data_IF_566421189737
#
_entry.id   IF_566421189737
#
_cell.length_a   1.000
_cell.length_b   1.000
_cell.length_c   1.000
_cell.angle_alpha   90.00
_cell.angle_beta   90.00
_cell.angle_gamma   90.00
#
_symmetry.space_group_name_H-M   'P 1'
#
loop_
_entity.id
_entity.type
_entity.pdbx_description
1 polymer ?
#
# COMPACT_ATOMS: atom_id res chain seq x y z
N UNK A 1 -1.36 20.66 -2.27
CA UNK A 1 -2.50 19.76 -3.09
C UNK A 1 -3.67 19.39 -2.87
N UNK A 2 -3.92 19.02 -1.71
CA UNK A 2 -5.30 18.92 -1.60
C UNK A 2 -6.66 19.66 -1.58
N UNK A 3 -5.76 20.97 -1.65
CA UNK A 3 -6.49 22.23 -1.82
C UNK A 3 -6.45 22.35 -3.33
N UNK A 4 -5.77 22.00 -3.93
CA UNK A 4 -5.74 22.49 -5.45
C UNK A 4 -6.40 21.42 -6.13
N UNK A 5 -6.51 20.29 -5.72
CA UNK A 5 -7.03 18.66 -6.16
C UNK A 5 -7.32 18.23 -5.06
N UNK A 6 -9.01 18.02 -4.88
CA UNK A 6 -9.42 17.35 -3.65
C UNK A 6 -9.59 15.82 -3.83
N UNK A 7 -9.18 15.44 -5.27
CA UNK A 7 -8.59 14.21 -5.35
C UNK A 7 -7.47 13.52 -5.23
N UNK A 8 -6.40 14.41 -4.41
CA UNK A 8 -4.99 14.15 -4.11
C UNK A 8 -5.07 13.50 -2.57
N UNK A 9 -4.53 12.18 -2.06
CA UNK A 9 -4.41 12.13 -0.77
C UNK A 9 -2.42 12.51 -0.78
N UNK A 10 -2.41 12.65 0.79
CA UNK A 10 -1.29 13.11 0.83
C UNK A 10 -0.80 12.76 2.11
N UNK A 11 0.54 11.93 2.41
CA UNK A 11 1.49 11.16 3.26
C UNK A 11 2.36 12.04 3.82
N UNK A 12 2.39 12.55 5.06
CA UNK A 12 3.35 12.82 5.42
C UNK A 12 5.35 12.04 5.63
N UNK A 13 6.21 12.58 5.54
CA UNK A 13 6.91 11.72 5.84
C UNK A 13 6.94 10.74 7.63
N UNK A 14 7.46 9.99 7.38
CA UNK A 14 7.06 9.12 8.93
C UNK A 14 8.37 9.13 9.07
N UNK A 15 8.40 9.90 10.55
CA UNK A 15 10.30 9.51 11.33
C UNK A 15 9.82 8.25 12.52
N UNK A 16 11.09 7.98 12.84
CA UNK A 16 10.76 7.16 13.67
C UNK A 16 11.32 7.83 15.19
N UNK A 17 10.46 7.55 16.54
CA UNK A 17 10.65 7.99 17.33
C UNK A 17 10.84 6.68 17.90
N UNK A 18 11.86 6.73 18.64
CA UNK A 18 13.36 5.39 19.12
C UNK A 18 11.98 4.53 20.00
N UNK A 19 11.76 3.60 20.31
CA UNK A 19 10.94 3.43 21.63
C UNK A 19 11.37 2.83 23.03
N UNK A 20 12.51 2.61 23.05
CA UNK A 20 13.44 2.30 24.25
C UNK A 20 13.83 4.34 24.76
N UNK A 21 14.14 4.68 24.07
CA UNK A 21 14.66 6.66 24.17
C UNK A 21 14.02 7.16 23.95
N UNK A 22 12.69 7.40 23.14
CA UNK A 22 11.97 8.17 22.78
C UNK A 22 12.89 9.25 21.82
N UNK A 23 13.80 9.03 21.28
CA UNK A 23 14.64 9.91 20.13
C UNK A 23 14.39 9.68 19.42
N UNK A 24 13.79 11.47 18.78
CA UNK A 24 13.41 11.60 17.11
C UNK A 24 14.45 11.49 16.62
N UNK A 25 14.42 10.58 14.98
CA UNK A 25 15.62 10.35 13.77
C UNK A 25 14.61 10.39 12.48
N UNK A 26 15.16 11.44 11.54
CA UNK A 26 14.54 10.79 10.37
C UNK A 26 14.74 9.25 10.18
N UNK A 27 13.58 8.42 9.14
CA UNK A 27 13.94 7.38 9.03
C UNK A 27 14.63 7.28 7.86
N UNK A 28 15.02 8.41 6.59
CA UNK A 28 15.33 8.86 5.77
C UNK A 28 14.76 10.33 5.27
N UNK A 29 15.44 10.45 3.71
CA UNK A 29 15.35 11.25 3.35
C UNK A 29 14.49 11.41 2.13
N UNK A 30 13.47 10.54 2.33
CA UNK A 30 12.25 9.85 1.29
C UNK A 30 12.60 9.01 0.69
N UNK A 31 11.37 8.01 0.63
CA UNK A 31 11.04 6.78 -0.23
C UNK A 31 9.73 6.77 -1.03
N UNK A 32 10.07 6.10 -2.03
CA UNK A 32 8.23 5.36 -2.67
C UNK A 32 7.95 4.48 -1.90
N UNK A 33 6.53 4.59 -1.38
CA UNK A 33 6.35 3.08 -1.09
C UNK A 33 6.00 2.25 -1.85
N UNK A 34 5.70 1.04 -1.75
CA UNK A 34 6.25 -0.25 -2.38
C UNK A 34 5.50 -1.38 -1.64
N UNK A 35 5.40 -2.51 -2.72
CA UNK A 35 5.02 -3.96 -1.74
C UNK A 35 6.23 -4.93 -2.34
N UNK A 36 6.39 -6.27 -2.01
CA UNK A 36 6.74 -7.62 -2.76
C UNK A 36 5.58 -8.40 -3.03
N UNK A 37 5.51 -9.12 -4.01
CA UNK A 37 4.39 -10.05 -4.03
C UNK A 37 4.14 -11.40 -2.62
N UNK A 38 4.54 -10.56 -1.68
CA UNK A 38 3.90 -11.20 -0.18
C UNK A 38 3.01 -10.56 0.20
N UNK A 39 2.77 -9.29 -0.14
CA UNK A 39 2.07 -8.15 0.33
C UNK A 39 2.86 -7.38 1.39
N UNK A 40 4.20 -7.52 1.68
CA UNK A 40 4.85 -6.52 2.74
C UNK A 40 5.53 -5.51 1.78
N UNK A 41 4.98 -4.71 3.01
CA UNK A 41 5.31 -3.14 2.10
C UNK A 41 7.12 -2.87 2.29
N UNK A 42 7.21 -2.13 1.31
CA UNK A 42 8.81 -2.30 1.00
C UNK A 42 8.68 -0.62 0.48
N UNK A 43 10.08 -0.08 0.35
CA UNK A 43 10.16 1.16 0.11
C UNK A 43 11.11 1.00 -1.32
N UNK A 44 10.55 2.13 -2.15
CA UNK A 44 11.86 2.00 -3.83
C UNK A 44 12.37 3.67 -3.61
N UNK A 45 13.28 3.41 -3.87
CA UNK A 45 14.16 5.00 -4.28
C UNK A 45 13.43 6.07 -4.34
N UNK A 46 13.63 7.23 -4.16
CA UNK A 46 13.09 8.50 -5.16
C UNK A 46 13.38 8.17 -6.83
N UNK A 47 12.85 8.86 -7.24
CA UNK A 47 13.06 8.46 -8.99
C UNK A 47 13.94 9.77 -9.11
N UNK A 48 14.91 9.78 -10.48
CA UNK A 48 16.03 10.95 -10.64
C UNK A 48 15.18 12.37 -10.74
N UNK A 49 14.29 12.49 -11.03
CA UNK A 49 13.16 13.43 -11.02
C UNK A 49 12.52 14.19 -10.13
N UNK A 50 12.56 13.67 -9.00
CA UNK A 50 12.32 13.58 -7.59
C UNK A 50 13.17 14.27 -6.92
N UNK A 51 14.67 13.65 -7.22
CA UNK A 51 16.14 13.88 -6.58
C UNK A 51 15.70 15.64 -7.19
N UNK A 52 15.43 15.94 -8.23
CA UNK A 52 16.02 17.65 -8.60
C UNK A 52 15.60 18.75 -7.38
N UNK A 53 14.28 18.05 -6.82
CA UNK A 53 13.54 19.04 -5.90
C UNK A 53 13.16 18.25 -4.64
N UNK A 54 14.16 17.72 -3.85
CA UNK A 54 13.78 16.78 -2.91
C UNK A 54 12.50 16.89 -1.80
N UNK A 55 12.58 18.12 -2.18
CA UNK A 55 11.25 19.48 -0.73
C UNK A 55 9.73 19.04 -1.43
N UNK A 56 9.51 18.93 -2.73
CA UNK A 56 8.47 19.20 -3.48
C UNK A 56 7.64 17.51 -3.46
N UNK A 57 6.45 17.86 -3.17
CA UNK A 57 5.68 16.54 -3.17
C UNK A 57 5.97 15.87 -4.48
N UNK A 58 6.03 14.33 -3.83
CA UNK A 58 6.40 13.24 -5.12
C UNK A 58 5.44 11.73 -4.86
N UNK A 59 5.28 12.12 -6.55
CA UNK A 59 4.08 10.39 -6.68
C UNK A 59 4.21 8.92 -5.60
N UNK A 60 3.86 8.44 -4.81
CA UNK A 60 3.89 7.57 -3.96
C UNK A 60 2.72 6.47 -4.82
N UNK A 61 3.38 5.08 -5.05
CA UNK A 61 2.24 3.78 -5.74
C UNK A 61 1.42 3.75 -4.00
N UNK A 62 2.35 3.32 -3.36
CA UNK A 62 1.19 2.35 -1.69
C UNK A 62 1.73 3.74 -0.44
N UNK A 63 1.13 4.20 0.06
CA UNK A 63 1.04 4.64 1.64
C UNK A 63 1.41 3.66 2.48
N UNK A 64 2.20 4.02 3.53
CA UNK A 64 2.93 3.14 5.05
C UNK A 64 1.46 2.64 5.28
N UNK A 65 0.20 3.33 5.43
CA UNK A 65 -1.47 3.48 6.38
C UNK A 65 -1.80 4.26 6.90
N UNK A 66 -0.94 4.27 8.26
CA UNK A 66 -1.84 4.82 9.37
C UNK A 66 -1.42 6.15 9.60
N UNK A 67 -0.56 7.46 8.37
CA UNK A 67 -0.59 8.57 8.54
C UNK A 67 -0.83 9.26 6.90
N UNK A 68 -2.02 9.38 6.70
CA UNK A 68 -2.07 10.62 5.53
C UNK A 68 -3.21 11.56 5.76
N UNK A 69 -3.50 12.22 4.48
CA UNK A 69 -4.56 13.39 4.76
C UNK A 69 -5.08 13.23 3.25
N UNK A 70 -6.29 13.13 3.59
CA UNK A 70 -7.64 13.30 1.73
C UNK A 70 -8.82 14.06 2.20
N UNK A 71 -9.24 14.57 0.75
CA UNK A 71 -10.47 15.40 1.45
C UNK A 71 -11.94 13.98 1.50
N UNK A 72 -12.63 14.26 2.56
CA UNK A 72 -13.38 13.93 3.27
C UNK A 72 -14.76 13.53 2.16
N UNK A 73 -14.82 14.43 1.36
CA UNK A 73 -15.48 13.93 0.22
C UNK A 73 -14.95 12.91 -0.95
N UNK A 74 -13.42 13.07 -1.69
CA UNK A 74 -13.05 11.81 -2.15
C UNK A 74 -12.98 10.68 -1.62
N UNK A 75 -12.84 10.79 0.12
CA UNK A 75 -12.68 9.16 0.94
C UNK A 75 -13.87 8.36 0.29
N UNK A 76 -15.13 9.25 0.55
CA UNK A 76 -16.49 8.78 0.62
C UNK A 76 -17.16 8.14 -1.49
N UNK A 77 -16.33 8.96 -1.81
CA UNK A 77 -16.69 8.88 -3.15
C UNK A 77 -15.71 7.46 -3.42
N UNK A 78 -14.36 7.28 -2.55
CA UNK A 78 -14.32 6.26 -2.84
C UNK A 78 -15.09 4.84 -2.17
N UNK A 79 -16.01 5.11 -1.21
CA UNK A 79 -16.64 4.19 -0.28
C UNK A 79 -15.55 3.60 1.10
N UNK A 80 -14.74 4.49 1.30
CA UNK A 80 -13.73 4.31 2.88
C UNK A 80 -13.15 3.28 2.38
N UNK A 81 -12.76 2.77 3.81
CA UNK A 81 -12.27 1.27 3.60
C UNK A 81 -13.33 0.22 3.30
N UNK A 82 -12.57 -1.46 3.19
CA UNK A 82 -13.48 -2.00 2.74
C UNK A 82 -14.08 -2.73 4.13
N UNK A 83 -15.26 -2.28 4.51
CA UNK A 83 -15.74 -3.02 5.80
C UNK A 83 -15.37 -4.40 6.52
N UNK A 84 -15.57 -5.25 5.28
CA UNK A 84 -14.94 -6.74 5.62
C UNK A 84 -13.31 -7.05 6.31
N UNK A 85 -12.27 -5.90 6.20
CA UNK A 85 -11.00 -5.60 6.45
C UNK A 85 -11.10 -5.89 8.30
N UNK A 86 -10.38 -6.90 8.60
CA UNK A 86 -9.99 -7.19 9.91
C UNK A 86 -8.83 -6.49 10.67
N UNK A 87 -9.02 -6.01 11.75
CA UNK A 87 -7.94 -5.25 12.84
C UNK A 87 -6.89 -4.89 12.25
N UNK A 88 -5.56 -5.65 11.42
CA UNK A 88 -4.66 -5.45 10.57
C UNK A 88 -4.44 -5.41 9.58
N UNK A 89 -3.88 -4.64 8.51
CA UNK A 89 -3.03 -5.51 7.06
C UNK A 89 -4.19 -5.70 6.17
N UNK A 90 -3.72 -4.74 4.82
CA UNK A 90 -4.45 -4.49 4.11
C UNK A 90 -5.04 -3.04 3.67
N UNK A 91 -5.19 -2.74 4.40
CA UNK A 91 -6.14 -0.72 4.02
C UNK A 91 -5.23 -0.51 3.12
N UNK A 92 -3.93 -0.24 3.46
CA UNK A 92 -2.83 0.48 2.73
C UNK A 92 -2.88 0.36 1.64
N UNK A 93 -3.11 -0.44 1.20
CA UNK A 93 -3.09 -0.88 -0.07
C UNK A 93 -4.24 -1.19 -1.01
N UNK A 94 -5.53 -1.74 -0.18
CA UNK A 94 -6.88 -1.09 -0.67
C UNK A 94 -6.92 0.41 -1.25
N UNK A 95 -6.88 1.20 -0.34
CA UNK A 95 -6.97 2.65 -0.51
C UNK A 95 -5.79 2.81 -1.45
N UNK A 96 -4.51 2.49 -1.54
CA UNK A 96 -3.61 3.04 -2.46
C UNK A 96 -4.21 2.96 -3.86
N UNK A 97 -4.74 1.51 -4.08
CA UNK A 97 -4.96 0.94 -5.65
C UNK A 97 -6.47 1.69 -5.78
N UNK A 98 -7.41 1.71 -4.67
CA UNK A 98 -8.36 2.77 -4.70
C UNK A 98 -8.71 4.70 -5.54
N UNK A 99 -7.19 5.11 -5.08
CA UNK A 99 -6.82 6.51 -4.99
C UNK A 99 -6.33 6.09 -6.61
N UNK A 100 -5.51 4.91 -6.79
CA UNK A 100 -4.61 5.38 -8.23
C UNK A 100 -5.51 4.99 -9.38
N UNK A 101 -6.48 4.07 -9.32
CA UNK A 101 -6.73 3.34 -10.39
C UNK A 101 -8.38 3.82 -10.65
N UNK A 102 -9.16 4.59 -9.68
CA UNK A 102 -10.07 5.32 -9.81
C UNK A 102 -10.13 7.25 -9.61
N UNK A 103 -8.84 7.48 -10.93
CA UNK A 103 -8.83 8.35 -10.86
C UNK A 103 -8.66 10.46 -10.02
N UNK A 104 -7.57 9.53 -8.60
CA UNK A 104 -7.00 10.23 -7.92
C UNK A 104 -5.77 9.90 -8.27
N UNK A 105 -5.06 10.91 -7.32
CA UNK A 105 -3.17 10.73 -7.38
C UNK A 105 -2.87 10.32 -5.49
N UNK A 106 -2.08 9.89 -4.97
CA UNK A 106 -1.02 10.29 -4.05
C UNK A 106 0.45 10.56 -4.05
N UNK A 107 0.44 11.22 -3.55
CA UNK A 107 2.03 11.87 -2.29
C UNK A 107 2.65 11.63 -1.52
N UNK A 108 3.69 11.85 -1.10
CA UNK A 108 4.21 11.78 -0.26
C UNK A 108 5.11 13.61 0.11
N UNK A 109 4.67 14.45 0.69
CA UNK A 109 5.19 15.30 1.30
C UNK A 109 6.71 15.85 2.16
N UNK A 110 7.26 16.13 1.92
CA UNK A 110 8.78 16.05 2.61
C UNK A 110 8.78 17.20 3.76
N UNK A 111 7.58 18.22 3.22
CA UNK A 111 7.84 19.14 3.93
C UNK A 111 7.06 19.07 5.29
N UNK A 112 6.05 18.03 5.63
CA UNK A 112 5.39 17.40 6.34
C UNK A 112 6.30 16.28 7.31
N UNK A 113 6.01 15.82 8.16
CA UNK A 113 7.28 15.42 9.14
C UNK A 113 6.48 14.83 10.81
N UNK A 114 6.21 13.52 10.67
CA UNK A 114 5.32 13.22 11.48
C UNK A 114 5.75 11.88 12.49
N UNK A 115 6.51 11.93 13.43
CA UNK A 115 7.38 10.71 14.31
C UNK A 115 6.11 9.77 14.72
N UNK A 116 6.60 8.30 14.38
CA UNK A 116 6.34 7.30 14.96
C UNK A 116 6.67 6.45 15.66
N UNK A 117 6.44 6.09 16.54
CA UNK A 117 6.73 4.99 17.56
C UNK A 117 6.98 3.42 16.84
N UNK A 118 7.80 3.09 16.45
CA UNK A 118 7.36 1.66 16.02
C UNK A 118 7.98 0.27 16.61
N UNK A 119 6.97 -0.38 17.50
CA UNK A 119 6.90 -1.20 18.58
C UNK A 119 7.92 -2.31 18.14
N UNK A 120 8.34 -2.66 19.91
CA UNK A 120 9.13 -3.63 19.31
C UNK A 120 8.76 -5.20 18.93
N UNK A 121 7.19 -5.05 19.72
CA UNK A 121 6.24 -6.08 19.75
C UNK A 121 4.40 -5.71 19.59
N UNK A 122 3.72 -6.29 19.04
CA UNK A 122 2.43 -5.95 19.04
C UNK A 122 1.94 -6.59 20.70
N UNK A 123 1.81 -5.08 21.82
CA UNK A 123 1.22 -5.59 23.15
C UNK A 123 0.03 -6.27 23.32
N UNK A 124 -0.25 -6.52 22.45
CA UNK A 124 -2.32 -6.88 22.42
C UNK A 124 -2.11 -8.24 22.18
N UNK A 125 -3.36 -8.87 22.65
CA UNK A 125 -3.57 -10.41 22.64
C UNK A 125 -3.89 -10.52 20.95
N UNK A 126 -3.67 -12.02 20.87
CA UNK A 126 -3.92 -12.71 19.78
C UNK A 126 -5.56 -12.41 19.50
N UNK A 127 -6.14 -12.20 18.44
CA UNK A 127 -7.77 -11.54 18.79
C UNK A 127 -8.48 -12.97 18.34
N UNK A 128 -7.94 -14.05 18.13
CA UNK A 128 -8.73 -15.32 18.59
C UNK A 128 -9.17 -15.32 16.18
N UNK A 129 -8.53 -14.53 16.10
CA UNK A 129 -9.44 -14.33 14.28
C UNK A 129 -8.36 -15.20 13.50
N UNK A 130 -8.41 -16.62 13.40
CA UNK A 130 -7.32 -16.83 11.98
C UNK A 130 -6.34 -16.50 11.78
N UNK A 131 -6.39 -16.64 10.82
CA UNK A 131 -5.56 -15.91 9.53
C UNK A 131 -6.07 -14.49 9.17
N UNK A 132 -6.60 -13.82 9.70
CA UNK A 132 -7.39 -12.40 9.58
C UNK A 132 -6.73 -11.51 8.16
N UNK A 133 -5.11 -11.36 8.84
CA UNK A 133 -3.95 -10.82 7.70
C UNK A 133 -4.35 -11.62 6.25
N UNK A 134 -4.12 -12.69 5.85
CA UNK A 134 -4.35 -13.56 5.06
C UNK A 134 -5.76 -13.28 4.00
N UNK A 135 -6.47 -13.49 4.90
CA UNK A 135 -7.94 -12.98 4.66
C UNK A 135 -7.93 -11.74 4.05
N UNK A 136 -7.66 -10.92 4.87
CA UNK A 136 -7.56 -9.17 4.22
C UNK A 136 -6.83 -9.08 3.06
N UNK A 137 -5.69 -9.74 2.82
CA UNK A 137 -5.11 -9.17 1.46
C UNK A 137 -5.70 -10.19 0.63
N UNK A 138 -6.34 -11.37 0.46
CA UNK A 138 -7.10 -11.86 -0.46
C UNK A 138 -8.34 -11.43 -1.05
N UNK A 139 -8.52 -10.41 0.30
CA UNK A 139 -9.78 -9.74 -0.12
C UNK A 139 -8.99 -8.66 -1.00
N UNK A 140 -8.54 -8.08 -0.75
CA UNK A 140 -7.50 -7.01 -1.45
C UNK A 140 -7.35 -7.35 -3.02
N UNK A 141 -6.46 -8.80 -2.84
CA UNK A 141 -5.84 -8.94 -4.18
C UNK A 141 -7.17 -9.29 -5.17
N UNK A 142 -8.35 -9.94 -4.77
CA UNK A 142 -9.61 -10.38 -5.86
C UNK A 142 -10.09 -9.49 -5.90
N UNK A 143 -10.42 -7.92 -5.59
CA UNK A 143 -11.01 -6.54 -6.34
C UNK A 143 -10.27 -6.12 -6.68
N UNK A 144 -8.75 -6.03 -6.73
CA UNK A 144 -8.04 -4.95 -7.30
C UNK A 144 -7.10 -5.39 -8.05
N UNK A 145 -6.45 -6.79 -8.05
CA UNK A 145 -5.14 -6.88 -8.27
C UNK A 145 -5.53 -7.63 -9.76
N UNK A 146 -6.43 -8.11 -10.21
CA UNK A 146 -7.05 -8.69 -11.26
C UNK A 146 -5.99 -9.90 -11.58
N UNK A 147 -5.63 -10.20 -12.75
CA UNK A 147 -4.32 -11.28 -12.75
C UNK A 147 -3.75 -11.37 -11.90
N UNK A 148 -2.73 -10.22 -11.23
CA UNK A 148 -1.53 -10.20 -10.51
C UNK A 148 -1.70 -10.79 -9.10
N UNK A 149 -2.99 -10.87 -8.66
CA UNK A 149 -3.10 -11.62 -7.20
C UNK A 149 -2.64 -12.96 -7.30
N UNK A 150 -2.43 -13.95 -8.57
CA UNK A 150 -1.46 -15.14 -9.00
C UNK A 150 -0.25 -14.85 -8.33
N UNK A 151 0.83 -13.86 -8.45
CA UNK A 151 2.02 -14.06 -7.79
C UNK A 151 2.02 -14.19 -6.13
N UNK A 152 0.88 -13.02 -5.66
CA UNK A 152 1.19 -13.49 -4.19
C UNK A 152 0.18 -15.05 -4.10
N UNK A 153 -0.99 -15.72 -4.66
CA UNK A 153 -1.38 -16.98 -4.32
C UNK A 153 0.63 -17.76 -4.44
N UNK A 154 1.16 -17.59 -5.63
CA UNK A 154 2.55 -18.56 -5.91
C UNK A 154 3.15 -18.42 -4.80
N UNK A 155 3.29 -17.22 -3.83
CA UNK A 155 4.63 -17.53 -2.60
C UNK A 155 3.30 -17.93 -1.43
N UNK A 156 2.26 -17.41 -1.43
CA UNK A 156 1.27 -17.41 -0.26
C UNK A 156 0.33 -18.90 -0.75
N UNK A 157 0.11 -20.02 -1.10
CA UNK A 157 -0.55 -20.68 -1.56
C UNK A 157 -1.84 -20.86 -0.74
N UNK A 158 -1.74 -21.30 0.56
CA UNK A 158 -2.67 -21.54 1.20
C UNK A 158 -3.80 -20.04 1.12
N UNK A 159 -3.60 -18.99 0.90
CA UNK A 159 -4.61 -17.97 0.99
C UNK A 159 -6.07 -18.53 -0.09
N UNK A 160 -5.60 -19.17 -1.18
CA UNK A 160 -6.19 -19.38 -2.26
C UNK A 160 -7.63 -20.48 -1.52
N UNK A 161 -7.51 -20.89 -0.09
CA UNK A 161 -8.50 -21.17 0.59
C UNK A 161 -9.38 -20.23 1.48
N UNK A 162 -8.93 -19.14 1.82
CA UNK A 162 -9.16 -18.39 2.58
C UNK A 162 -10.46 -18.11 2.43
N UNK A 163 -11.26 -17.74 3.06
CA UNK A 163 -12.66 -17.78 2.89
C UNK A 163 -12.15 -16.04 3.21
N UNK A 164 -12.65 -15.26 1.45
CA UNK A 164 -12.83 -13.93 1.69
C UNK A 164 -14.26 -13.13 2.55
N UNK A 165 -15.17 -14.08 2.36
CA UNK A 165 -17.01 -13.45 2.80
C UNK A 165 -17.33 -12.64 1.21
N UNK A 166 -17.81 -11.98 1.72
CA UNK A 166 -18.69 -11.14 0.66
C UNK A 166 -17.95 -10.50 0.25
N UNK A 167 -17.82 -9.89 -1.60
CA UNK A 167 -16.86 -9.22 -2.27
C UNK A 167 -17.77 -8.59 -3.25
N UNK A 168 -19.42 -8.78 -3.20
CA UNK A 168 -19.72 -8.33 -4.38
C UNK A 168 -19.68 -6.59 -4.44
N UNK A 169 -20.42 -6.49 -2.90
CA UNK A 169 -20.31 -5.03 -2.81
C UNK A 169 -18.98 -4.05 -3.26
N UNK A 170 -17.62 -4.70 -2.93
CA UNK A 170 -16.46 -4.15 -3.32
C UNK A 170 -15.80 -4.44 -4.68
N UNK A 171 -16.41 -5.22 -5.83
CA UNK A 171 -16.34 -4.98 -6.83
C UNK A 171 -17.26 -4.47 -8.08
N UNK A 172 -18.25 -4.41 -7.05
CA UNK A 172 -19.53 -3.61 -7.86
C UNK A 172 -19.23 -1.79 -7.31
N UNK A 173 -18.27 -1.63 -6.68
CA UNK A 173 -17.90 -0.38 -6.49
C UNK A 173 -17.14 -0.03 -7.58
N UNK A 174 -15.75 -1.10 -7.51
CA UNK A 174 -14.58 -1.04 -8.32
C UNK A 174 -15.12 -0.69 -10.56
N UNK A 175 -16.23 -1.23 -10.50
CA UNK A 175 -17.04 -1.25 -11.66
C UNK A 175 -17.83 0.09 -12.04
N UNK A 176 -18.43 0.38 -10.73
CA UNK A 176 -19.13 1.85 -10.78
C UNK A 176 -18.56 3.20 -10.83
N UNK A 177 -17.13 3.05 -10.17
CA UNK A 177 -16.19 4.03 -10.36
C UNK A 177 -15.46 3.84 -11.79
N UNK A 178 -15.62 3.29 -12.63
CA UNK A 178 -14.90 2.72 -14.02
C UNK A 178 -13.33 2.69 -13.75
N UNK A 179 -12.62 2.26 -12.56
CA UNK A 179 -11.49 2.56 -12.32
C UNK A 179 -11.15 1.44 -12.99
N UNK A 180 -9.88 1.77 -13.68
CA UNK A 180 -8.50 1.38 -14.65
C UNK A 180 -8.01 -0.21 -14.28
N UNK A 181 -7.44 -0.98 -15.11
CA UNK A 181 -6.84 -1.78 -14.25
C UNK A 181 -5.64 -1.74 -13.91
N UNK A 182 -5.41 -2.94 -12.56
CA UNK A 182 -4.37 -3.43 -11.62
C UNK A 182 -2.87 -3.27 -12.84
N UNK A 183 -2.69 -3.85 -13.88
CA UNK A 183 -2.09 -3.46 -14.96
C UNK A 183 -1.40 -2.23 -15.77
N UNK A 184 -2.73 -1.55 -15.67
CA UNK A 184 -2.50 0.27 -15.79
C UNK A 184 -1.54 1.14 -14.28
N UNK A 185 -1.87 0.21 -13.44
CA UNK A 185 -0.91 0.68 -11.80
C UNK A 185 -0.10 0.33 -12.09
N UNK A 186 0.40 -0.80 -12.60
CA UNK A 186 1.81 -1.78 -12.34
C UNK A 186 2.49 -0.75 -13.76
N UNK A 187 1.59 -0.26 -14.72
CA UNK A 187 2.95 0.11 -15.44
C UNK A 187 2.93 1.81 -15.95
N UNK A 188 2.17 2.34 -14.86
CA UNK A 188 1.88 3.82 -15.08
C UNK A 188 2.27 4.30 -13.77
N UNK A 189 2.19 3.44 -12.92
CA UNK A 189 2.46 4.21 -11.22
C UNK A 189 3.54 3.20 -10.45
N UNK A 190 3.63 1.87 -10.65
CA UNK A 190 4.15 1.06 -10.05
C UNK A 190 4.64 0.61 -11.03
N UNK A 191 5.61 1.06 -11.91
CA UNK A 191 6.16 0.91 -13.53
C UNK A 191 7.36 0.40 -12.76
N UNK A 192 8.43 0.80 -11.75
CA UNK A 192 10.14 0.65 -11.16
C UNK A 192 9.71 -0.66 -9.93
N UNK A 193 8.53 -1.07 -9.74
CA UNK A 193 8.40 -1.87 -8.77
C UNK A 193 9.01 -3.14 -9.14
N UNK A 194 8.18 -3.91 -10.19
CA UNK A 194 8.95 -5.46 -10.78
C UNK A 194 10.79 -5.41 -10.80
N UNK A 195 11.16 -4.10 -10.92
CA UNK A 195 12.99 -3.89 -11.05
C UNK A 195 13.15 -4.39 -9.72
N UNK A 196 12.69 -4.22 -8.40
CA UNK A 196 13.17 -4.42 -7.72
C UNK A 196 12.79 -5.65 -6.56
N UNK A 197 11.68 -6.07 -7.10
CA UNK A 197 10.60 -7.08 -6.72
C UNK A 197 9.84 -7.76 -7.72
N UNK A 198 10.43 -8.63 -8.28
CA UNK A 198 10.03 -9.15 -9.61
C UNK A 198 8.82 -10.36 -9.36
N UNK A 199 8.11 -10.24 -10.66
CA UNK A 199 6.90 -10.80 -10.29
C UNK A 199 7.09 -12.65 -10.09
N UNK A 200 8.07 -12.84 -10.97
CA UNK A 200 8.81 -13.52 -11.25
C UNK A 200 9.92 -13.59 -10.69
N UNK A 201 11.06 -14.19 -9.60
CA UNK A 201 12.18 -13.80 -9.59
C UNK A 201 13.05 -15.30 -10.73
N UNK A 202 13.82 -14.00 -11.00
CA UNK A 202 15.20 -15.09 -12.07
C UNK A 202 15.64 -15.97 -11.43
N UNK A 203 16.13 -17.37 -11.79
CA UNK A 203 16.75 -18.17 -11.26
C UNK A 203 18.32 -17.78 -11.22
N UNK A 204 18.14 -18.71 -9.53
CA UNK A 204 19.89 -18.57 -8.93
C UNK A 204 20.63 -18.62 -9.55
N UNK A 205 21.88 -17.81 -9.42
CA UNK A 205 23.12 -17.50 -10.50
C UNK A 205 24.20 -18.92 -9.70
N UNK A 206 23.85 -19.72 -8.70
CA UNK A 206 23.75 -21.16 -8.19
C UNK A 206 23.59 -21.48 -7.13
N UNK A 207 23.51 -22.65 -6.87
CA UNK A 207 22.47 -23.38 -5.65
C UNK A 207 23.86 -24.40 -5.48
N UNK A 208 23.60 -24.17 -3.93
CA UNK A 208 24.30 -25.65 -2.97
C UNK A 208 23.99 -26.52 -2.79
N UNK A 209 24.34 -27.83 -2.50
CA UNK A 209 23.96 -28.49 -1.28
C UNK A 209 24.55 -28.91 -0.34
#
# INVERSE_FOLDING_TARGET
>A
PIAEDYRTCVCPFIDVVAFETFEYRAQDEGARGAFDWEFFYKRLPLLPSDLENPTEPFKSPVMAGGLFAISTKFFWELGGYDEGLEIWGGEQYELSFKIWQCGGQMVDAPCSRVGHIYRKFAPFPNPGKGDFVGRNYRRVAEVWMDEYKEYLYKRRPHYRTIDTGDLTQQKGLREALKCKSFKWFMENVAFDLPLKYPPIEPPDFAEGE
#
